data_IF_110269984981
#
_entry.id   IF_110269984981
#
_cell.length_a   1.000
_cell.length_b   1.000
_cell.length_c   1.000
_cell.angle_alpha   90.00
_cell.angle_beta   90.00
_cell.angle_gamma   90.00
#
_symmetry.space_group_name_H-M   'P 1'
#
loop_
_entity.id
_entity.type
_entity.pdbx_description
1 polymer ?
#
# COMPACT_ATOMS: atom_id res chain seq x y z
N UNK A 1 1.67 19.04 -3.37
CA UNK A 1 0.56 18.35 -3.90
C UNK A 1 1.51 17.18 -4.55
N UNK A 2 1.34 16.06 -3.89
CA UNK A 2 2.38 14.79 -4.19
C UNK A 2 1.06 13.45 -4.32
N UNK A 3 1.14 12.63 -5.06
CA UNK A 3 0.76 10.94 -4.54
C UNK A 3 1.17 10.41 -4.04
N UNK A 4 -0.01 9.47 -2.87
CA UNK A 4 0.72 8.35 -2.14
C UNK A 4 0.05 7.02 -1.68
N UNK A 5 0.49 6.20 -2.33
CA UNK A 5 0.29 5.02 -2.68
C UNK A 5 0.36 3.90 -1.69
N UNK A 6 -0.11 3.10 -1.40
CA UNK A 6 0.67 1.77 -0.46
C UNK A 6 0.09 0.42 -0.99
N UNK A 7 0.79 -0.42 -0.86
CA UNK A 7 1.09 -2.16 -1.33
C UNK A 7 0.68 -2.86 0.13
N UNK A 8 -0.32 -3.63 0.01
CA UNK A 8 -0.21 -4.70 0.97
C UNK A 8 0.68 -5.89 0.46
N UNK A 9 1.53 -6.30 0.77
CA UNK A 9 2.79 -7.31 0.18
C UNK A 9 2.62 -8.33 1.16
N UNK A 10 2.76 -10.38 0.36
CA UNK A 10 2.46 -11.28 1.27
C UNK A 10 4.06 -11.62 0.71
N UNK A 11 5.57 -11.47 1.98
CA UNK A 11 6.51 -11.81 1.91
C UNK A 11 6.66 -13.38 2.41
N UNK A 12 7.25 -13.98 1.00
CA UNK A 12 7.41 -15.40 1.46
C UNK A 12 8.66 -15.83 1.63
N UNK A 13 9.20 -16.51 2.60
CA UNK A 13 10.52 -16.77 2.38
C UNK A 13 11.30 -17.65 1.26
N UNK A 14 12.58 -17.88 1.67
CA UNK A 14 13.70 -18.55 0.69
C UNK A 14 13.04 -19.78 0.20
N UNK A 15 12.76 -20.51 -1.22
CA UNK A 15 12.01 -21.39 -1.60
C UNK A 15 13.26 -22.07 -2.88
N UNK A 16 12.99 -23.62 -3.20
CA UNK A 16 13.93 -24.11 -4.01
C UNK A 16 13.57 -23.20 -5.65
N UNK A 17 12.46 -22.94 -6.00
CA UNK A 17 11.98 -22.16 -6.61
C UNK A 17 12.79 -20.87 -6.97
N UNK A 18 12.78 -20.14 -5.69
CA UNK A 18 13.22 -18.72 -5.32
C UNK A 18 14.16 -18.75 -3.99
N UNK A 19 15.43 -18.63 -4.56
CA UNK A 19 16.01 -18.58 -3.59
C UNK A 19 16.51 -17.39 -2.69
N UNK A 20 16.09 -16.41 -3.23
CA UNK A 20 16.04 -15.45 -2.71
C UNK A 20 14.93 -14.59 -1.55
N UNK A 21 13.41 -15.58 -1.76
CA UNK A 21 11.80 -15.31 -1.18
C UNK A 21 11.48 -14.76 -2.13
N UNK A 22 10.25 -14.21 -1.98
CA UNK A 22 9.37 -13.88 -2.94
C UNK A 22 8.31 -12.67 -2.24
N UNK A 23 8.28 -11.45 -3.07
CA UNK A 23 7.92 -10.41 -2.60
C UNK A 23 6.08 -10.52 -3.27
N UNK A 24 5.08 -10.93 -3.00
CA UNK A 24 3.62 -10.65 -3.47
C UNK A 24 3.03 -9.96 -3.28
N UNK A 25 2.87 -9.14 -4.11
CA UNK A 25 1.88 -7.82 -4.26
C UNK A 25 0.29 -8.52 -4.17
N UNK A 26 -0.18 -8.07 -3.18
CA UNK A 26 -1.60 -8.89 -2.91
C UNK A 26 -2.32 -7.81 -3.61
N UNK A 27 -2.45 -6.65 -3.24
CA UNK A 27 -3.35 -5.44 -3.54
C UNK A 27 -2.19 -4.11 -3.46
N UNK A 28 -2.86 -2.87 -3.99
CA UNK A 28 -2.04 -1.34 -3.97
C UNK A 28 -3.16 -0.76 -4.07
N UNK A 29 -3.05 0.56 -3.70
CA UNK A 29 -4.21 1.32 -3.91
C UNK A 29 -3.15 2.73 -3.69
N UNK A 30 -3.96 4.07 -4.02
CA UNK A 30 -3.09 5.30 -4.70
C UNK A 30 -4.29 6.32 -4.22
N UNK A 31 -3.66 7.21 -3.54
CA UNK A 31 -4.37 8.87 -3.38
C UNK A 31 -3.88 9.97 -3.61
N UNK A 32 -4.73 10.54 -4.44
CA UNK A 32 -3.62 12.33 -4.64
C UNK A 32 -3.98 13.00 -3.71
N UNK A 33 -2.99 13.26 -3.23
CA UNK A 33 -3.49 14.70 -1.83
C UNK A 33 -4.15 15.20 -1.76
N UNK A 34 -3.86 16.08 -3.22
CA UNK A 34 -5.36 17.48 -3.32
C UNK A 34 -6.44 16.93 -3.35
N UNK A 35 -6.83 15.60 -3.18
CA UNK A 35 -8.53 14.68 -3.30
C UNK A 35 -8.13 13.82 -1.43
N UNK A 36 -7.89 14.25 -1.04
CA UNK A 36 -7.91 13.75 -0.03
C UNK A 36 -8.90 13.86 1.35
N UNK A 37 -10.03 14.63 0.89
CA UNK A 37 -11.39 14.83 1.72
C UNK A 37 -12.14 14.60 0.76
N UNK A 38 -12.79 14.59 -0.62
CA UNK A 38 -13.29 14.38 -1.30
C UNK A 38 -12.91 14.30 -3.14
N UNK A 39 -13.32 13.65 -3.81
CA UNK A 39 -12.72 13.32 -5.26
C UNK A 39 -13.16 14.62 -6.20
N UNK A 40 -14.33 15.29 -5.74
CA UNK A 40 -15.17 16.62 -6.44
C UNK A 40 -14.70 17.60 -6.25
N UNK A 41 -13.82 17.95 -5.43
CA UNK A 41 -13.14 18.80 -5.05
C UNK A 41 -11.51 18.54 -4.84
N UNK A 42 -10.26 20.09 -5.38
CA UNK A 42 -9.25 19.92 -5.26
C UNK A 42 -8.70 21.06 -3.44
N UNK A 43 -7.97 20.40 -2.47
CA UNK A 43 -7.63 21.28 -2.03
C UNK A 43 -6.39 20.87 -1.83
N UNK A 44 -5.48 22.35 -2.11
CA UNK A 44 -4.14 22.19 -1.59
C UNK A 44 -3.16 22.17 -0.53
N UNK A 45 -2.41 20.81 0.34
CA UNK A 45 -1.71 20.83 1.08
C UNK A 45 -0.42 22.01 1.31
N UNK A 46 -0.58 22.63 2.81
CA UNK A 46 0.70 23.34 3.19
C UNK A 46 2.13 22.29 3.66
N UNK A 47 3.07 22.88 3.23
CA UNK A 47 4.13 22.62 3.33
C UNK A 47 4.62 22.42 4.84
N UNK A 48 5.15 21.33 5.42
CA UNK A 48 5.40 21.12 6.73
C UNK A 48 4.25 20.87 7.64
N UNK A 49 3.03 20.60 6.93
CA UNK A 49 1.88 20.21 7.65
C UNK A 49 1.52 18.72 7.67
N UNK A 50 1.71 18.13 8.83
CA UNK A 50 1.05 16.30 8.44
C UNK A 50 -0.65 16.59 8.82
N UNK A 51 -0.82 14.95 7.43
CA UNK A 51 -2.04 15.32 7.31
C UNK A 51 -2.38 13.70 7.17
N UNK A 52 -3.85 13.05 7.43
CA UNK A 52 -4.34 12.10 7.48
C UNK A 52 -4.90 11.91 6.40
N UNK A 53 -4.40 10.84 5.54
CA UNK A 53 -4.79 10.39 3.86
C UNK A 53 -5.16 9.03 4.75
N UNK A 54 -6.47 8.63 3.90
CA UNK A 54 -7.02 7.07 3.86
C UNK A 54 -6.48 6.81 2.24
N UNK A 55 -5.90 6.11 2.06
CA UNK A 55 -5.53 4.88 0.93
C UNK A 55 -6.44 3.79 0.82
N UNK A 56 -7.48 3.85 0.10
CA UNK A 56 -8.22 2.60 -0.22
C UNK A 56 -7.55 1.60 -0.80
N UNK A 57 -7.54 0.24 -0.83
CA UNK A 57 -6.66 -0.38 -1.14
C UNK A 57 -8.26 -1.68 -1.71
N UNK A 58 -7.71 -2.09 -2.71
CA UNK A 58 -8.83 -3.56 -3.09
C UNK A 58 -9.05 -4.28 -2.51
N UNK A 59 -10.21 -5.11 -2.07
CA UNK A 59 -10.50 -6.38 -1.49
C UNK A 59 -9.20 -7.80 -1.94
N UNK A 60 -9.06 -8.74 -0.82
CA UNK A 60 -8.07 -9.66 -0.95
C UNK A 60 -8.71 -10.58 -0.17
N UNK A 61 -8.43 -11.89 -0.87
CA UNK A 61 -8.30 -13.21 -0.27
C UNK A 61 -7.24 -13.85 0.05
N UNK A 62 -6.00 -13.50 0.79
CA UNK A 62 -5.06 -14.04 1.17
C UNK A 62 -5.12 -14.96 2.58
N UNK A 63 -4.28 -15.98 2.73
CA UNK A 63 -3.60 -16.87 3.75
C UNK A 63 -1.83 -16.32 3.80
N UNK A 64 -2.18 -15.92 4.81
CA UNK A 64 -0.14 -15.46 5.17
C UNK A 64 0.09 -16.67 5.91
N UNK A 65 1.04 -17.67 5.35
CA UNK A 65 1.08 -18.95 6.02
C UNK A 65 2.45 -18.96 6.44
N UNK A 66 2.89 -20.41 7.64
CA UNK A 66 3.97 -19.88 8.33
C UNK A 66 5.16 -19.74 8.07
N UNK A 67 5.90 -18.71 8.49
CA UNK A 67 7.23 -18.25 7.61
C UNK A 67 7.22 -17.05 7.01
N UNK A 68 6.06 -16.99 6.29
CA UNK A 68 5.87 -15.78 5.59
C UNK A 68 5.53 -14.22 6.65
N UNK A 69 5.85 -12.98 6.04
CA UNK A 69 5.71 -12.22 6.67
C UNK A 69 4.27 -10.85 6.02
N UNK A 70 3.55 -10.22 6.73
CA UNK A 70 2.59 -9.47 6.12
C UNK A 70 3.89 -8.15 5.94
N UNK A 71 3.64 -7.10 4.98
CA UNK A 71 4.47 -6.01 4.58
C UNK A 71 3.48 -4.86 4.10
N UNK A 72 3.65 -3.90 4.47
CA UNK A 72 2.99 -2.51 3.73
C UNK A 72 4.57 -1.64 3.08
N UNK A 73 4.41 -1.86 1.75
CA UNK A 73 5.08 -0.48 1.28
C UNK A 73 4.32 1.13 0.57
#
# INVERSE_FOLDING_TARGET
DTDFTAKLIDVHPPSDDFPNGFDMNLCDGIIRARYRDTFDKQDLMTPDEVYELTVELYPTSNIFTAGHRIRVD
#
